data_IF_803804872495
#
_entry.id   IF_803804872495
#
_cell.length_a   1.000
_cell.length_b   1.000
_cell.length_c   1.000
_cell.angle_alpha   90.00
_cell.angle_beta   90.00
_cell.angle_gamma   90.00
#
_symmetry.space_group_name_H-M   'P 1'
#
loop_
_entity.id
_entity.type
_entity.pdbx_description
1 polymer ?
#
# COMPACT_ATOMS: atom_id res chain seq x y z
N UNK A 1 -1.91 27.55 -8.90
CA UNK A 1 -1.14 27.63 -9.72
C UNK A 1 -1.10 26.60 -11.00
N UNK A 2 -1.50 26.86 -12.37
CA UNK A 2 -1.92 25.96 -12.89
C UNK A 2 -0.85 25.76 -13.84
N UNK A 3 0.05 26.70 -13.99
CA UNK A 3 1.79 26.56 -14.80
C UNK A 3 2.62 25.92 -14.78
N UNK A 4 2.40 25.12 -13.42
CA UNK A 4 4.00 24.28 -12.34
C UNK A 4 5.02 25.69 -11.45
N UNK A 5 4.20 26.84 -11.42
CA UNK A 5 5.20 27.57 -10.48
C UNK A 5 4.77 28.33 -9.73
N UNK A 6 5.89 27.90 -8.75
CA UNK A 6 5.47 27.96 -7.06
C UNK A 6 6.21 29.25 -6.77
N UNK A 7 5.34 29.82 -6.10
CA UNK A 7 5.54 31.50 -5.38
C UNK A 7 5.71 31.14 -3.70
N UNK A 8 6.99 31.55 -3.64
CA UNK A 8 6.94 31.48 -2.13
C UNK A 8 7.20 32.73 -1.65
N UNK A 9 6.49 33.25 -0.64
CA UNK A 9 6.19 34.37 0.15
C UNK A 9 7.31 34.62 1.56
N UNK A 10 8.09 35.15 1.46
CA UNK A 10 8.48 35.10 3.51
C UNK A 10 8.39 36.31 3.58
N UNK A 11 7.57 36.69 5.07
CA UNK A 11 7.42 38.25 5.86
C UNK A 11 7.43 37.54 7.31
N UNK A 12 8.59 36.53 7.33
CA UNK A 12 8.33 36.44 8.97
C UNK A 12 9.33 37.24 9.62
N UNK A 13 10.43 37.53 9.34
CA UNK A 13 11.21 38.83 10.30
C UNK A 13 11.00 40.14 9.34
N UNK A 14 11.73 40.77 10.19
CA UNK A 14 11.88 42.61 10.09
C UNK A 14 12.69 42.42 9.42
N UNK A 15 13.72 42.19 8.68
CA UNK A 15 14.95 42.11 7.90
C UNK A 15 14.34 41.57 6.37
N UNK A 16 15.05 42.26 5.29
CA UNK A 16 14.35 41.30 3.75
C UNK A 16 15.72 40.21 3.43
N UNK A 17 16.85 40.49 4.58
CA UNK A 17 17.92 39.18 4.58
C UNK A 17 17.57 38.02 5.22
N UNK A 18 16.68 38.47 6.18
CA UNK A 18 15.99 36.96 7.14
C UNK A 18 14.92 36.28 6.15
N UNK A 19 14.20 37.43 5.72
CA UNK A 19 12.99 36.62 4.86
C UNK A 19 13.36 35.82 3.68
N UNK A 20 14.72 36.33 2.86
CA UNK A 20 15.33 35.69 1.71
C UNK A 20 15.97 34.27 2.22
N UNK A 21 16.52 34.56 3.31
CA UNK A 21 17.20 32.89 3.88
C UNK A 21 15.51 32.22 4.28
N UNK A 22 14.85 32.55 5.22
CA UNK A 22 13.47 31.72 5.57
C UNK A 22 12.96 31.03 3.73
N UNK A 23 12.91 31.92 3.05
CA UNK A 23 12.26 31.82 1.26
C UNK A 23 13.26 30.48 0.79
N UNK A 24 14.46 30.78 1.01
CA UNK A 24 15.87 29.73 0.42
C UNK A 24 15.42 28.04 1.07
N UNK A 25 15.35 27.89 2.08
CA UNK A 25 15.35 27.01 3.13
C UNK A 25 14.10 26.52 3.10
N UNK A 26 12.80 26.94 2.89
CA UNK A 26 11.53 26.50 2.37
C UNK A 26 11.41 25.63 1.54
N UNK A 27 12.37 26.62 0.07
CA UNK A 27 12.25 26.24 -0.90
C UNK A 27 12.81 25.03 -0.79
N UNK A 28 14.30 24.68 -0.17
CA UNK A 28 15.35 23.74 -0.13
C UNK A 28 14.73 22.24 0.42
N UNK A 29 13.41 22.79 1.87
CA UNK A 29 12.79 21.88 2.12
C UNK A 29 11.91 21.08 1.27
N UNK A 30 11.28 22.04 0.11
CA UNK A 30 10.30 21.02 -0.16
C UNK A 30 10.80 20.30 -1.54
N UNK A 31 11.84 21.11 -1.81
CA UNK A 31 12.62 19.77 -3.24
C UNK A 31 12.87 19.25 -2.28
N UNK A 32 13.39 19.00 -1.15
CA UNK A 32 14.14 17.58 -0.47
C UNK A 32 12.80 16.65 -1.07
N UNK A 33 11.84 17.09 -0.06
CA UNK A 33 10.66 16.20 -0.05
C UNK A 33 10.16 15.65 -1.05
N UNK A 34 9.83 16.04 -2.08
CA UNK A 34 9.97 15.82 -3.08
C UNK A 34 10.39 15.12 -4.08
N UNK A 35 12.26 15.66 -3.94
CA UNK A 35 12.98 14.27 -4.37
C UNK A 35 13.11 13.17 -3.68
N UNK A 36 12.24 12.67 -2.55
CA UNK A 36 12.17 11.61 -1.90
C UNK A 36 11.48 10.34 -2.91
N UNK A 37 12.29 9.51 -3.17
CA UNK A 37 11.34 8.54 -3.69
C UNK A 37 10.87 7.68 -2.89
N UNK A 38 9.69 7.19 -3.04
CA UNK A 38 8.81 6.22 -2.60
C UNK A 38 9.33 4.84 -2.39
N UNK A 39 9.17 4.41 -1.29
CA UNK A 39 9.63 2.87 -1.31
C UNK A 39 8.83 1.80 -2.00
N UNK A 40 9.98 0.85 -2.83
CA UNK A 40 8.91 0.24 -3.76
C UNK A 40 8.32 -0.87 -2.61
N UNK A 41 7.04 -0.88 -3.27
CA UNK A 41 6.23 -2.19 -2.33
C UNK A 41 6.25 -3.39 -3.01
N UNK A 42 7.05 -4.49 -1.89
CA UNK A 42 6.81 -5.47 -2.51
C UNK A 42 5.60 -6.30 -1.92
N UNK A 43 5.27 -7.02 -3.05
CA UNK A 43 3.51 -7.90 -3.06
C UNK A 43 4.13 -9.01 -1.61
N UNK A 44 3.06 -8.86 -0.91
CA UNK A 44 3.21 -9.49 -0.15
C UNK A 44 2.76 -11.04 -0.34
N UNK A 45 2.89 -12.27 -0.45
CA UNK A 45 2.45 -13.92 -0.51
C UNK A 45 1.45 -13.75 0.34
N UNK A 46 0.67 -14.67 0.10
CA UNK A 46 -0.27 -15.09 1.10
C UNK A 46 0.09 -15.82 2.28
N UNK A 47 -0.61 -15.74 3.61
CA UNK A 47 -0.73 -16.04 4.73
C UNK A 47 -0.60 -17.52 5.12
N UNK A 48 0.86 -18.04 5.82
CA UNK A 48 0.73 -19.76 6.12
C UNK A 48 -1.34 -20.12 6.56
N UNK A 49 -2.00 -19.35 7.33
CA UNK A 49 -2.89 -19.47 7.96
C UNK A 49 -3.78 -19.50 7.11
N UNK A 50 -4.05 -18.22 5.93
CA UNK A 50 -4.77 -18.36 4.82
C UNK A 50 -4.33 -19.84 3.66
N UNK A 51 -3.25 -20.08 3.89
CA UNK A 51 -3.03 -21.45 2.76
C UNK A 51 -3.36 -22.73 3.42
N UNK A 52 -3.32 -22.88 4.81
CA UNK A 52 -4.02 -23.92 5.89
C UNK A 52 -5.57 -24.31 5.44
N UNK A 53 -6.19 -22.78 5.83
CA UNK A 53 -7.41 -22.52 5.76
C UNK A 53 -7.90 -23.15 3.95
N UNK A 54 -7.39 -23.15 3.06
CA UNK A 54 -7.63 -23.33 1.89
C UNK A 54 -7.72 -24.91 1.50
N UNK A 55 -6.80 -25.51 2.17
CA UNK A 55 -6.40 -26.72 2.09
C UNK A 55 -7.55 -27.34 2.65
N UNK A 56 -8.02 -26.96 4.23
CA UNK A 56 -8.88 -27.16 5.37
C UNK A 56 -10.13 -27.50 4.68
N UNK A 57 -10.61 -26.10 3.88
CA UNK A 57 -11.84 -25.96 2.84
C UNK A 57 -12.05 -27.43 1.60
N UNK A 58 -10.81 -27.27 0.73
CA UNK A 58 -10.62 -28.57 -0.26
C UNK A 58 -10.86 -29.40 0.29
N UNK A 59 -10.36 -29.98 1.72
CA UNK A 59 -10.40 -31.39 2.29
C UNK A 59 -11.83 -31.40 2.40
N UNK A 60 -12.85 -30.43 3.37
CA UNK A 60 -14.03 -30.92 3.84
C UNK A 60 -14.96 -31.21 2.04
N UNK A 61 -15.06 -30.42 1.03
CA UNK A 61 -15.74 -30.73 0.36
C UNK A 61 -15.58 -31.66 -0.80
N UNK A 62 -14.00 -32.47 -0.46
CA UNK A 62 -14.11 -33.73 -1.00
C UNK A 62 -14.42 -34.43 -0.14
N UNK A 63 -14.56 -34.78 1.19
CA UNK A 63 -15.68 -35.55 1.74
C UNK A 63 -17.21 -35.39 1.40
N UNK A 64 -17.42 -34.34 1.96
CA UNK A 64 -18.58 -33.67 1.26
C UNK A 64 -19.15 -34.51 -0.07
N UNK A 65 -18.08 -34.50 -1.20
CA UNK A 65 -18.67 -35.31 -2.51
C UNK A 65 -18.24 -36.35 -2.39
N UNK A 66 -17.42 -37.23 -1.44
CA UNK A 66 -17.34 -38.80 -1.40
C UNK A 66 -18.66 -39.21 -1.23
N UNK A 67 -19.28 -38.34 0.40
CA UNK A 67 -20.62 -38.54 0.85
C UNK A 67 -21.63 -38.53 0.23
N UNK A 68 -22.00 -37.80 -0.79
CA UNK A 68 -22.95 -37.77 -2.08
C UNK A 68 -22.76 -38.54 -2.53
N UNK A 69 -21.96 -39.75 -3.10
CA UNK A 69 -21.27 -40.87 -4.41
C UNK A 69 -21.95 -41.87 -3.55
N UNK A 70 -22.27 -42.01 -2.40
CA UNK A 70 -22.90 -43.54 -2.55
C UNK A 70 -24.02 -43.81 -1.43
N UNK A 71 -25.09 -43.58 -2.41
CA UNK A 71 -26.23 -44.60 -2.06
C UNK A 71 -26.75 -44.97 -4.20
N UNK A 72 -25.62 -46.08 -4.44
CA UNK A 72 -26.38 -46.24 -5.82
C UNK A 72 -25.63 -48.19 -5.98
N UNK A 73 -26.51 -48.58 -5.56
CA UNK A 73 -26.73 -50.18 -6.02
C UNK A 73 -24.97 -50.98 -5.80
N UNK A 74 -25.33 -51.88 -4.69
CA UNK A 74 -24.96 -52.90 -4.49
C UNK A 74 -26.02 -54.33 -3.59
N UNK A 75 -26.94 -54.71 -4.20
CA UNK A 75 -28.16 -55.74 -3.60
C UNK A 75 -27.46 -56.59 -3.08
N UNK A 76 -28.72 -57.40 -1.86
CA UNK A 76 -27.97 -58.49 -0.98
C UNK A 76 -27.69 -57.97 -0.09
#
# INVERSE_FOLDING_TARGET
>A
TEGGVLIITARRCRTQNKNRKDAVERLVTLLQKAAEKPKPRKQTKPSHKAKEQRLEAKRQQSEKKKRRRQVGDGKE
#
